data_IF_725661074671
#
_entry.id   IF_725661074671
#
_cell.length_a   1.000
_cell.length_b   1.000
_cell.length_c   1.000
_cell.angle_alpha   90.00
_cell.angle_beta   90.00
_cell.angle_gamma   90.00
#
_symmetry.space_group_name_H-M   'P 1'
#
loop_
_entity.id
_entity.type
_entity.pdbx_description
1 polymer ?
#
# COMPACT_ATOMS: atom_id res chain seq x y z
N UNK A 1 -30.12 44.56 34.04
CA UNK A 1 -29.33 44.49 32.53
C UNK A 1 -28.43 43.04 32.49
N UNK A 2 -27.89 43.35 33.38
CA UNK A 2 -26.01 42.51 33.67
C UNK A 2 -26.58 40.85 33.43
N UNK A 3 -27.76 40.67 34.82
CA UNK A 3 -27.90 38.77 34.65
C UNK A 3 -28.62 38.57 33.38
N UNK A 4 -29.11 39.25 32.76
CA UNK A 4 -30.15 39.03 31.67
C UNK A 4 -28.99 38.87 30.34
N UNK A 5 -27.88 39.32 30.25
CA UNK A 5 -27.04 39.43 29.18
C UNK A 5 -26.22 37.84 29.65
N UNK A 6 -25.90 37.93 31.08
CA UNK A 6 -25.17 36.41 31.26
C UNK A 6 -26.10 35.56 31.06
N UNK A 7 -27.57 35.11 30.89
CA UNK A 7 -28.52 34.23 30.57
C UNK A 7 -28.48 34.01 29.45
N UNK A 8 -28.55 35.21 28.51
CA UNK A 8 -28.49 35.29 27.20
C UNK A 8 -27.30 34.36 26.73
N UNK A 9 -26.06 34.72 26.47
CA UNK A 9 -24.98 34.26 26.58
C UNK A 9 -24.66 32.41 27.29
N UNK A 10 -25.10 32.08 27.94
CA UNK A 10 -25.70 31.02 28.65
C UNK A 10 -26.14 30.31 27.58
N UNK A 11 -27.85 30.75 27.38
CA UNK A 11 -28.26 29.81 26.42
C UNK A 11 -27.30 29.87 25.14
N UNK A 12 -27.09 30.73 24.63
CA UNK A 12 -26.23 31.19 23.38
C UNK A 12 -25.22 29.99 23.47
N UNK A 13 -24.06 29.55 24.24
CA UNK A 13 -23.07 28.59 24.71
C UNK A 13 -23.75 27.39 24.49
N UNK A 14 -25.10 26.84 25.66
CA UNK A 14 -25.49 25.67 24.94
C UNK A 14 -25.69 25.82 23.55
N UNK A 15 -26.80 26.48 22.70
CA UNK A 15 -26.96 25.95 20.96
C UNK A 15 -25.57 25.76 20.41
N UNK A 16 -24.27 26.39 20.59
CA UNK A 16 -23.43 26.22 19.95
C UNK A 16 -22.69 24.44 20.38
N UNK A 17 -22.80 24.36 21.62
CA UNK A 17 -22.62 22.51 22.23
C UNK A 17 -23.16 22.19 21.31
N UNK A 18 -24.96 22.07 20.94
CA UNK A 18 -25.68 21.04 20.49
C UNK A 18 -25.34 21.44 18.97
N UNK A 19 -24.57 21.98 18.42
CA UNK A 19 -23.80 21.84 16.73
C UNK A 19 -23.83 20.41 16.05
N UNK A 20 -24.61 19.43 15.64
CA UNK A 20 -24.05 18.19 14.81
C UNK A 20 -23.11 18.63 14.38
N UNK A 21 -21.78 17.56 14.64
CA UNK A 21 -21.03 17.68 13.59
C UNK A 21 -21.43 17.21 12.41
N UNK A 22 -21.63 18.31 10.84
CA UNK A 22 -21.74 17.82 9.96
C UNK A 22 -20.90 17.28 9.05
N UNK A 23 -21.18 15.74 9.15
CA UNK A 23 -20.55 14.93 8.22
C UNK A 23 -20.66 14.94 6.67
N UNK A 24 -19.88 15.38 5.51
CA UNK A 24 -20.49 15.87 4.51
C UNK A 24 -20.57 14.48 3.46
N UNK A 25 -20.21 13.07 4.10
CA UNK A 25 -20.76 11.78 3.97
C UNK A 25 -21.08 11.07 4.85
N UNK A 26 -21.51 10.04 4.24
CA UNK A 26 -22.02 8.91 4.91
C UNK A 26 -21.04 7.81 5.04
N UNK A 27 -20.11 7.38 5.96
CA UNK A 27 -19.23 6.93 6.07
C UNK A 27 -19.32 5.44 6.08
N UNK A 28 -20.83 5.18 6.44
CA UNK A 28 -21.03 3.67 6.60
C UNK A 28 -21.12 2.95 5.26
N UNK A 29 -21.19 3.38 4.03
CA UNK A 29 -21.19 3.14 2.58
C UNK A 29 -19.77 2.90 2.11
N UNK A 30 -18.49 3.07 2.79
CA UNK A 30 -17.43 2.77 2.78
C UNK A 30 -16.85 2.09 3.52
N UNK A 31 -16.30 0.98 2.98
CA UNK A 31 -15.13 -0.06 3.84
C UNK A 31 -14.01 0.26 4.55
N UNK A 32 -14.18 0.19 5.86
CA UNK A 32 -13.49 0.82 6.66
C UNK A 32 -12.34 -0.60 6.34
N UNK A 33 -10.86 -0.29 7.03
CA UNK A 33 -9.85 -1.33 6.60
C UNK A 33 -9.99 -3.18 6.79
N UNK A 34 -11.19 -2.60 8.55
CA UNK A 34 -11.30 -4.37 9.16
C UNK A 34 -12.60 -4.27 8.31
N UNK A 35 -13.46 -3.96 7.35
CA UNK A 35 -14.38 -4.97 6.78
C UNK A 35 -13.45 -4.93 5.52
N UNK A 36 -12.38 -4.63 5.04
CA UNK A 36 -11.65 -5.14 3.74
C UNK A 36 -10.81 -6.57 4.30
N UNK A 37 -11.31 -7.65 3.83
CA UNK A 37 -10.61 -8.90 4.19
C UNK A 37 -8.87 -8.87 3.59
N UNK A 38 -8.50 -8.64 2.95
CA UNK A 38 -6.81 -8.65 2.45
C UNK A 38 -6.43 -7.49 3.51
N UNK A 39 -6.88 -6.10 3.52
CA UNK A 39 -6.04 -5.34 4.56
C UNK A 39 -5.93 -5.17 5.81
N UNK A 40 -7.41 -5.67 6.59
CA UNK A 40 -6.99 -6.60 7.90
C UNK A 40 -6.08 -7.69 8.04
N UNK A 41 -6.11 -8.35 7.12
CA UNK A 41 -4.65 -9.11 6.92
C UNK A 41 -3.34 -8.43 6.90
N UNK A 42 -3.12 -7.92 5.84
CA UNK A 42 -1.92 -7.38 5.88
C UNK A 42 -1.68 -6.36 6.92
N UNK A 43 -2.46 -5.64 7.01
CA UNK A 43 -2.27 -4.82 8.69
C UNK A 43 -1.83 -5.44 9.94
N UNK A 44 -2.63 -6.46 10.17
CA UNK A 44 -2.47 -7.81 11.22
C UNK A 44 -1.17 -7.87 10.93
N UNK A 45 -0.56 -8.23 9.80
CA UNK A 45 0.42 -9.09 9.96
C UNK A 45 1.73 -8.40 9.91
N UNK A 46 2.57 -8.96 11.30
CA UNK A 46 3.58 -7.50 11.59
C UNK A 46 4.91 -8.61 12.05
N UNK A 47 5.51 -9.60 10.82
CA UNK A 47 6.75 -10.41 11.25
C UNK A 47 7.59 -9.63 12.16
N UNK A 48 8.28 -9.82 12.97
CA UNK A 48 9.55 -9.20 13.72
C UNK A 48 10.86 -9.06 12.36
N UNK A 49 10.68 -9.94 11.39
CA UNK A 49 11.53 -10.11 10.69
C UNK A 49 10.97 -10.71 9.40
N UNK A 50 11.33 -10.24 8.02
CA UNK A 50 10.68 -10.49 6.95
C UNK A 50 10.90 -11.87 6.23
N UNK A 51 9.72 -12.80 6.04
CA UNK A 51 9.90 -13.96 6.06
C UNK A 51 10.84 -14.65 4.81
N UNK A 52 11.43 -13.43 3.78
CA UNK A 52 11.59 -13.43 2.99
C UNK A 52 12.75 -13.67 2.42
N UNK A 53 13.50 -14.43 1.60
CA UNK A 53 14.81 -14.39 1.61
C UNK A 53 15.45 -14.27 0.01
N UNK A 54 16.54 -13.54 -0.49
CA UNK A 54 17.46 -13.73 -1.61
C UNK A 54 17.93 -14.97 -2.27
N UNK A 55 17.78 -15.75 -3.34
CA UNK A 55 18.59 -16.82 -3.28
C UNK A 55 20.01 -15.68 -4.52
N UNK A 56 21.02 -15.08 -3.82
CA UNK A 56 21.82 -14.55 -4.15
C UNK A 56 23.00 -15.21 -5.22
N UNK A 57 22.55 -16.83 -5.14
CA UNK A 57 23.61 -17.53 -6.11
C UNK A 57 22.58 -17.21 -7.35
N UNK A 58 21.33 -17.32 -7.58
CA UNK A 58 20.21 -16.97 -8.32
C UNK A 58 20.76 -15.96 -9.54
N UNK A 59 21.59 -14.96 -9.24
CA UNK A 59 21.56 -13.90 -9.60
C UNK A 59 21.80 -13.74 -11.35
N UNK A 60 21.06 -13.21 -12.55
CA UNK A 60 20.94 -13.43 -13.79
C UNK A 60 20.90 -11.58 -14.15
N UNK A 61 21.65 -11.62 -15.24
CA UNK A 61 22.27 -10.14 -15.78
C UNK A 61 21.35 -10.61 -16.74
N UNK A 62 20.40 -10.42 -17.06
CA UNK A 62 19.41 -10.48 -18.29
C UNK A 62 19.79 -9.26 -19.65
N UNK A 63 20.17 -8.49 -18.86
CA UNK A 63 20.48 -6.93 -19.93
C UNK A 63 21.09 -5.90 -19.59
N UNK A 64 22.09 -5.19 -19.27
CA UNK A 64 22.49 -3.98 -18.91
C UNK A 64 21.16 -3.75 -18.21
N UNK A 65 21.20 -2.70 -16.95
CA UNK A 65 20.82 -2.63 -16.53
C UNK A 65 19.35 -3.39 -16.00
N UNK A 66 19.59 -4.70 -16.02
CA UNK A 66 18.24 -5.61 -15.57
C UNK A 66 18.87 -6.57 -15.07
N UNK A 67 18.22 -6.83 -13.70
CA UNK A 67 19.09 -7.84 -13.02
C UNK A 67 17.86 -8.87 -12.51
N UNK A 68 17.75 -10.04 -12.66
CA UNK A 68 16.90 -10.74 -11.73
C UNK A 68 17.36 -11.90 -10.78
N UNK A 69 16.67 -12.22 -9.87
CA UNK A 69 17.10 -13.21 -8.67
C UNK A 69 15.78 -13.77 -8.13
N UNK A 70 15.74 -15.23 -7.83
CA UNK A 70 14.82 -15.68 -7.10
C UNK A 70 14.73 -15.29 -5.73
N UNK A 71 13.32 -15.23 -5.67
CA UNK A 71 13.15 -14.79 -3.82
C UNK A 71 11.98 -15.98 -3.44
N UNK A 72 12.30 -16.68 -2.30
CA UNK A 72 11.79 -17.25 -1.33
C UNK A 72 11.13 -17.22 -0.25
N UNK A 73 10.28 -17.60 0.46
CA UNK A 73 9.60 -17.50 1.51
C UNK A 73 9.90 -18.53 2.67
N UNK A 74 10.44 -18.23 3.39
CA UNK A 74 10.97 -19.05 4.61
C UNK A 74 9.67 -19.99 5.12
N UNK A 75 8.83 -19.21 5.67
CA UNK A 75 7.35 -19.56 6.18
C UNK A 75 6.56 -20.30 4.38
N UNK A 76 6.94 -20.61 3.47
CA UNK A 76 6.19 -21.28 2.48
C UNK A 76 7.51 -21.22 1.40
N UNK A 77 8.16 -22.73 1.56
CA UNK A 77 8.83 -22.73 1.06
C UNK A 77 9.13 -23.12 -0.58
N UNK A 78 7.94 -23.62 -0.95
CA UNK A 78 7.70 -24.64 -2.24
C UNK A 78 7.01 -22.93 -2.93
N UNK A 79 6.74 -21.89 -2.48
CA UNK A 79 6.06 -20.52 -3.20
C UNK A 79 7.46 -19.98 -3.69
N UNK A 80 7.90 -19.93 -4.74
CA UNK A 80 8.98 -19.02 -5.50
C UNK A 80 8.44 -17.58 -6.41
N UNK A 81 9.41 -16.62 -6.21
CA UNK A 81 9.18 -15.45 -6.59
C UNK A 81 9.99 -15.26 -7.45
N UNK A 82 10.21 -14.34 -8.33
CA UNK A 82 10.91 -13.23 -9.31
C UNK A 82 11.10 -12.23 -9.12
N UNK A 83 12.42 -12.49 -8.64
CA UNK A 83 12.47 -10.59 -7.99
C UNK A 83 13.41 -10.08 -9.01
N UNK A 84 12.92 -8.60 -10.33
CA UNK A 84 13.64 -8.12 -11.00
C UNK A 84 13.74 -6.80 -10.48
N UNK A 85 15.36 -6.18 -10.63
CA UNK A 85 15.83 -4.89 -10.55
C UNK A 85 15.84 -4.49 -11.84
N UNK A 86 15.51 -3.44 -12.13
CA UNK A 86 16.14 -2.43 -13.16
C UNK A 86 16.36 -1.14 -12.73
N UNK A 87 17.71 -0.78 -13.34
CA UNK A 87 18.57 0.46 -13.30
C UNK A 87 17.76 1.40 -14.40
N UNK A 88 17.42 2.44 -14.51
CA UNK A 88 16.65 3.14 -15.06
C UNK A 88 17.51 4.49 -15.55
N UNK A 89 17.12 5.38 -16.88
CA UNK A 89 17.76 6.62 -17.05
C UNK A 89 17.51 7.30 -15.60
N UNK A 90 17.75 8.69 -15.45
CA UNK A 90 17.18 9.67 -14.69
C UNK A 90 17.57 8.97 -12.90
N UNK A 91 18.82 8.19 -12.60
CA UNK A 91 18.68 8.10 -11.41
C UNK A 91 17.60 7.25 -10.74
N UNK A 92 16.27 6.66 -11.62
CA UNK A 92 15.57 5.51 -10.88
C UNK A 92 16.01 4.18 -11.04
N UNK A 93 15.43 3.34 -9.96
CA UNK A 93 15.26 2.02 -9.58
C UNK A 93 14.13 1.72 -9.88
N UNK A 94 13.86 0.68 -10.77
CA UNK A 94 12.14 -0.41 -10.45
C UNK A 94 12.46 -1.56 -10.23
N UNK A 95 11.81 -2.16 -9.01
CA UNK A 95 11.70 -3.10 -8.37
C UNK A 95 10.47 -3.94 -9.24
N UNK A 96 10.44 -5.33 -9.52
CA UNK A 96 9.25 -6.47 -9.95
C UNK A 96 9.32 -7.49 -9.07
N UNK A 97 8.53 -7.63 -8.07
CA UNK A 97 8.02 -8.84 -8.10
C UNK A 97 6.78 -9.01 -8.45
N UNK A 98 7.43 -11.12 -9.27
CA UNK A 98 5.93 -11.97 -9.51
C UNK A 98 6.65 -13.11 -8.82
N UNK A 99 5.07 -13.87 -8.97
CA UNK A 99 5.16 -15.06 -8.80
C UNK A 99 5.94 -15.98 -9.83
N UNK A 100 6.66 -17.12 -9.61
CA UNK A 100 7.94 -17.41 -10.21
C UNK A 100 6.81 -18.68 -11.32
N UNK A 101 5.66 -19.08 -10.75
CA UNK A 101 5.17 -20.19 -11.52
C UNK A 101 3.40 -19.76 -10.55
N UNK A 102 2.83 -19.01 -11.85
CA UNK A 102 1.46 -18.34 -11.02
C UNK A 102 0.88 -19.32 -11.71
N UNK A 103 -0.58 -19.93 -11.50
CA UNK A 103 -1.97 -20.41 -12.14
C UNK A 103 -2.54 -19.78 -12.72
N UNK A 104 -2.06 -18.58 -12.61
CA UNK A 104 -2.89 -16.81 -13.32
C UNK A 104 -1.71 -16.23 -13.30
N UNK A 105 -1.55 -15.45 -14.54
CA UNK A 105 -0.86 -14.31 -14.94
C UNK A 105 -1.14 -13.31 -13.69
N UNK A 106 -0.62 -12.81 -12.87
CA UNK A 106 -0.60 -11.37 -11.87
C UNK A 106 -0.91 -10.08 -13.14
N UNK A 107 -1.96 -8.74 -12.66
CA UNK A 107 -2.51 -8.35 -13.64
C UNK A 107 -0.80 -7.13 -13.77
N UNK A 108 -0.67 -6.64 -14.44
CA UNK A 108 0.17 -5.38 -14.85
C UNK A 108 0.34 -4.68 -15.40
N UNK A 109 0.16 -3.29 -14.75
CA UNK A 109 -0.76 -2.06 -15.21
C UNK A 109 -0.70 -1.66 -16.67
N UNK A 110 -1.16 -1.48 -17.26
CA UNK A 110 -1.03 -1.36 -18.83
C UNK A 110 -0.73 0.34 -19.16
N UNK A 111 -1.19 1.25 -18.90
CA UNK A 111 -1.77 2.70 -19.44
C UNK A 111 -1.03 3.67 -18.36
N UNK A 112 -0.56 3.44 -16.98
CA UNK A 112 0.19 4.46 -16.33
C UNK A 112 1.63 4.85 -16.45
N UNK A 113 1.95 3.68 -17.66
CA UNK A 113 3.36 4.29 -17.99
C UNK A 113 3.08 5.65 -19.39
N UNK A 114 4.11 6.61 -19.50
CA UNK A 114 4.17 7.19 -20.74
C UNK A 114 5.66 6.39 -21.79
N UNK A 115 5.08 4.95 -22.33
CA UNK A 115 6.01 4.59 -23.18
C UNK A 115 7.07 3.87 -21.59
N UNK A 116 7.62 2.66 -22.27
CA UNK A 116 8.50 1.77 -21.59
C UNK A 116 9.56 2.56 -21.05
N UNK A 117 10.35 2.96 -19.99
CA UNK A 117 11.10 3.52 -18.89
C UNK A 117 12.21 2.68 -19.89
N UNK A 118 13.58 3.61 -20.29
CA UNK A 118 14.84 3.10 -20.72
C UNK A 118 15.81 2.64 -19.40
N UNK A 119 16.76 1.81 -20.01
CA UNK A 119 17.66 1.20 -18.96
C UNK A 119 18.63 1.66 -19.57
N UNK A 120 19.42 2.23 -17.87
CA UNK A 120 21.04 2.78 -18.31
C UNK A 120 22.39 1.47 -18.99
#
# INVERSE_FOLDING_TARGET
>A
MKKFIYLANFIFILFILNIPSVENVDRSNFKTCEQSSFCRRQRKYKPDRSPFEVDLNSMKIVKNGHLRFLLFSTLKSHIKFKLEIFTLEHNSLRVKINELNPIRKRYEVKYSLDGEPKLV
#
